data_IF_763597351532
#
_entry.id   IF_763597351532
#
_cell.length_a   1.000
_cell.length_b   1.000
_cell.length_c   1.000
_cell.angle_alpha   90.00
_cell.angle_beta   90.00
_cell.angle_gamma   90.00
#
_symmetry.space_group_name_H-M   'P 1'
#
loop_
_entity.id
_entity.type
_entity.pdbx_description
1 polymer ?
2 polymer ?
3 non-polymer ?
4 non-polymer ?
5 water ?
#
# COMPACT_ATOMS: atom_id res chain seq x y z
N UNK A 16 0.27 -18.22 16.88
CA UNK A 16 1.04 -17.01 17.31
C UNK A 16 1.06 -16.00 16.17
N UNK A 17 -0.07 -15.28 15.83
CA UNK A 17 -0.16 -14.47 14.61
C UNK A 17 0.73 -13.24 14.70
N UNK A 18 1.56 -13.02 13.70
CA UNK A 18 2.56 -11.94 13.68
C UNK A 18 2.02 -10.66 13.10
N UNK A 19 0.82 -10.65 12.51
CA UNK A 19 0.38 -9.45 11.75
C UNK A 19 -1.03 -9.02 12.19
N UNK A 20 -1.28 -8.84 13.48
CA UNK A 20 -2.67 -8.68 13.94
C UNK A 20 -2.84 -7.29 14.55
N UNK A 21 -1.82 -6.62 15.11
CA UNK A 21 -2.06 -5.30 15.71
C UNK A 21 -1.22 -4.20 15.05
N UNK A 22 -1.78 -3.03 14.96
CA UNK A 22 -1.10 -1.84 14.41
C UNK A 22 -0.69 -0.91 15.55
N UNK A 23 0.60 -0.53 15.54
CA UNK A 23 1.19 0.42 16.50
C UNK A 23 1.68 1.65 15.75
N UNK A 24 1.82 2.77 16.46
CA UNK A 24 2.48 3.96 15.91
C UNK A 24 3.91 3.59 15.51
N UNK A 25 4.30 3.85 14.26
CA UNK A 25 5.66 3.52 13.76
C UNK A 25 6.73 4.31 14.53
N UNK A 26 6.41 5.49 15.06
CA UNK A 26 7.43 6.38 15.73
C UNK A 26 7.65 5.98 17.17
N UNK A 27 6.65 5.49 17.90
CA UNK A 27 6.81 5.30 19.36
C UNK A 27 6.28 3.95 19.84
N UNK A 28 5.46 3.23 19.08
CA UNK A 28 4.93 1.95 19.59
C UNK A 28 3.56 1.98 20.26
N UNK A 29 2.93 3.12 20.38
CA UNK A 29 1.57 3.25 20.91
C UNK A 29 0.65 2.23 20.21
N UNK A 30 -0.16 1.50 20.96
CA UNK A 30 -1.21 0.60 20.39
C UNK A 30 -2.29 1.45 19.71
N UNK A 31 -2.61 1.18 18.43
CA UNK A 31 -3.55 2.05 17.66
C UNK A 31 -4.75 1.23 17.15
N UNK A 32 -4.55 0.13 16.44
CA UNK A 32 -5.70 -0.61 15.89
C UNK A 32 -5.34 -2.08 15.63
N UNK A 33 -6.22 -2.79 14.92
CA UNK A 33 -6.10 -4.25 14.70
C UNK A 33 -6.50 -4.51 13.27
N UNK A 34 -5.92 -5.52 12.66
CA UNK A 34 -6.34 -5.96 11.31
C UNK A 34 -7.84 -6.36 11.33
N UNK A 35 -8.31 -6.92 12.44
CA UNK A 35 -9.70 -7.36 12.57
C UNK A 35 -10.65 -6.19 12.42
N UNK A 36 -10.18 -4.97 12.61
CA UNK A 36 -11.02 -3.74 12.64
C UNK A 36 -10.96 -2.99 11.32
N UNK A 37 -10.35 -3.60 10.31
CA UNK A 37 -10.31 -2.97 8.96
C UNK A 37 -11.75 -2.89 8.43
N UNK A 38 -12.08 -1.80 7.75
CA UNK A 38 -13.44 -1.52 7.29
C UNK A 38 -13.42 -1.27 5.77
N UNK A 39 -14.05 -2.13 4.94
CA UNK A 39 -14.17 -1.83 3.51
C UNK A 39 -15.20 -0.74 3.22
N UNK A 40 -14.79 0.52 3.14
CA UNK A 40 -15.62 1.67 2.73
C UNK A 40 -15.67 1.70 1.21
N UNK A 41 -16.87 1.71 0.63
CA UNK A 41 -17.07 1.56 -0.82
C UNK A 41 -16.45 0.28 -1.38
N UNK A 42 -16.28 -0.76 -0.57
CA UNK A 42 -15.76 -2.05 -1.06
C UNK A 42 -14.25 -2.21 -1.05
N UNK A 43 -13.47 -1.28 -0.46
CA UNK A 43 -12.02 -1.52 -0.23
C UNK A 43 -11.63 -0.86 1.09
N UNK A 44 -10.80 -1.48 1.92
CA UNK A 44 -10.29 -0.84 3.14
C UNK A 44 -9.24 0.22 2.74
N UNK A 45 -8.64 0.11 1.55
CA UNK A 45 -7.54 1.02 1.14
C UNK A 45 -8.04 2.07 0.15
N UNK A 46 -7.80 3.34 0.46
CA UNK A 46 -8.16 4.49 -0.43
C UNK A 46 -6.92 5.37 -0.65
N UNK A 47 -6.57 5.63 -1.89
CA UNK A 47 -5.40 6.50 -2.21
C UNK A 47 -5.94 7.87 -2.60
N UNK A 48 -5.55 8.88 -1.87
CA UNK A 48 -6.19 10.23 -1.88
C UNK A 48 -5.08 11.28 -1.88
N UNK A 49 -5.37 12.50 -2.28
CA UNK A 49 -4.43 13.62 -2.08
C UNK A 49 -5.17 14.78 -1.40
N UNK A 50 -4.44 15.50 -0.56
CA UNK A 50 -4.96 16.74 0.05
C UNK A 50 -4.69 17.98 -0.82
N UNK A 51 -5.19 19.16 -0.41
CA UNK A 51 -4.98 20.37 -1.19
C UNK A 51 -3.51 20.81 -1.32
N UNK A 52 -2.61 20.34 -0.48
CA UNK A 52 -1.16 20.61 -0.55
C UNK A 52 -0.45 19.56 -1.46
N UNK A 53 -1.24 18.69 -2.11
CA UNK A 53 -0.81 17.71 -3.11
C UNK A 53 -0.18 16.47 -2.49
N UNK A 54 -0.18 16.34 -1.19
CA UNK A 54 0.37 15.14 -0.52
C UNK A 54 -0.51 13.94 -0.84
N UNK A 55 0.08 12.82 -1.26
CA UNK A 55 -0.69 11.58 -1.56
C UNK A 55 -0.60 10.67 -0.32
N UNK A 56 -1.72 10.16 0.14
CA UNK A 56 -1.80 9.23 1.31
C UNK A 56 -2.44 7.92 0.87
N UNK A 57 -1.88 6.81 1.36
CA UNK A 57 -2.54 5.49 1.29
C UNK A 57 -3.27 5.35 2.63
N UNK A 58 -4.57 5.56 2.62
CA UNK A 58 -5.44 5.58 3.82
C UNK A 58 -6.07 4.19 3.95
N UNK A 59 -5.92 3.61 5.15
CA UNK A 59 -6.64 2.37 5.51
C UNK A 59 -7.79 2.77 6.43
N UNK A 60 -8.98 2.29 6.15
CA UNK A 60 -10.18 2.59 6.95
C UNK A 60 -10.30 1.53 8.03
N UNK A 61 -10.55 1.97 9.27
CA UNK A 61 -10.78 1.09 10.44
C UNK A 61 -12.07 1.50 11.12
N UNK A 62 -12.87 0.50 11.58
CA UNK A 62 -14.10 0.82 12.34
C UNK A 62 -13.75 1.50 13.66
N UNK A 63 -12.60 1.13 14.22
CA UNK A 63 -12.20 1.43 15.60
C UNK A 63 -10.70 1.68 15.64
N UNK A 64 -10.26 2.52 16.56
CA UNK A 64 -8.84 2.77 16.88
C UNK A 64 -8.82 3.29 18.30
N UNK A 65 -7.67 3.23 18.92
CA UNK A 65 -7.41 3.67 20.30
C UNK A 65 -6.05 4.39 20.29
N UNK A 66 -5.67 5.00 21.41
CA UNK A 66 -4.35 5.57 21.61
C UNK A 66 -4.11 6.85 20.79
N UNK A 67 -5.17 7.42 20.26
CA UNK A 67 -5.09 8.64 19.41
C UNK A 67 -5.47 9.81 20.29
N UNK A 68 -5.23 11.00 19.77
CA UNK A 68 -5.78 12.24 20.33
C UNK A 68 -6.40 13.02 19.15
N UNK A 69 -7.70 13.32 19.21
CA UNK A 69 -8.45 13.99 18.12
C UNK A 69 -8.40 15.48 18.40
N UNK A 70 -7.98 16.28 17.44
CA UNK A 70 -7.74 17.71 17.72
C UNK A 70 -8.69 18.56 16.88
N UNK A 71 -9.20 19.59 17.50
CA UNK A 71 -10.10 20.58 16.84
C UNK A 71 -11.51 20.04 16.74
N UNK A 72 -12.34 20.74 15.98
CA UNK A 72 -13.74 20.38 15.77
C UNK A 72 -13.83 19.88 14.32
N UNK A 73 -14.83 19.04 14.01
CA UNK A 73 -14.93 18.44 12.68
C UNK A 73 -15.09 19.50 11.59
N UNK A 74 -14.56 19.17 10.42
CA UNK A 74 -14.73 19.98 9.19
C UNK A 74 -15.21 19.07 8.06
N UNK A 75 -16.11 19.51 7.21
CA UNK A 75 -16.53 18.82 5.97
C UNK A 75 -15.69 19.19 4.74
N UNK A 76 -14.86 20.22 4.84
CA UNK A 76 -14.07 20.78 3.70
C UNK A 76 -13.13 19.71 3.15
N UNK A 77 -13.20 19.42 1.85
CA UNK A 77 -12.22 18.56 1.13
C UNK A 77 -12.33 17.11 1.62
N UNK A 78 -13.41 16.72 2.32
CA UNK A 78 -13.57 15.34 2.79
C UNK A 78 -13.53 14.39 1.61
N UNK A 79 -12.67 13.37 1.73
CA UNK A 79 -12.54 12.28 0.74
C UNK A 79 -13.75 11.36 0.83
N UNK A 80 -14.53 11.37 1.90
CA UNK A 80 -15.62 10.41 2.10
C UNK A 80 -16.93 11.18 2.18
N UNK A 81 -17.82 10.92 1.22
CA UNK A 81 -19.08 11.67 1.05
C UNK A 81 -19.86 11.62 2.34
N UNK A 82 -20.35 12.77 2.82
CA UNK A 82 -21.23 12.82 4.01
C UNK A 82 -20.49 12.82 5.33
N UNK A 83 -19.15 12.72 5.37
CA UNK A 83 -18.43 12.69 6.63
C UNK A 83 -17.64 13.98 6.83
N UNK A 84 -17.58 14.40 8.08
CA UNK A 84 -16.72 15.49 8.59
C UNK A 84 -15.49 14.86 9.25
N UNK A 85 -14.36 15.55 9.20
CA UNK A 85 -13.10 14.97 9.72
C UNK A 85 -12.54 15.81 10.87
N UNK A 86 -11.77 15.11 11.73
CA UNK A 86 -10.87 15.72 12.73
C UNK A 86 -9.52 15.05 12.52
N UNK A 87 -8.48 15.81 12.74
CA UNK A 87 -7.08 15.31 12.74
C UNK A 87 -6.90 14.35 13.92
N UNK A 88 -6.31 13.19 13.65
CA UNK A 88 -5.97 12.18 14.67
C UNK A 88 -4.45 12.13 14.82
N UNK A 89 -3.96 12.54 15.98
CA UNK A 89 -2.53 12.38 16.35
C UNK A 89 -2.40 11.11 17.17
N UNK A 90 -1.19 10.54 17.12
CA UNK A 90 -0.78 9.56 18.15
C UNK A 90 -0.90 10.25 19.52
N UNK A 91 -1.62 9.67 20.48
CA UNK A 91 -1.82 10.29 21.78
C UNK A 91 -0.55 10.28 22.60
N UNK A 92 0.40 9.45 22.22
CA UNK A 92 1.68 9.32 22.94
C UNK A 92 2.68 10.35 22.38
N UNK A 93 3.02 10.28 21.10
CA UNK A 93 4.15 11.02 20.53
C UNK A 93 3.69 12.22 19.69
N UNK A 94 2.38 12.35 19.42
CA UNK A 94 1.85 13.52 18.69
C UNK A 94 2.08 13.44 17.17
N UNK A 95 2.60 12.34 16.65
CA UNK A 95 2.73 12.06 15.19
C UNK A 95 1.35 12.08 14.53
N UNK A 96 1.26 12.70 13.34
CA UNK A 96 -0.02 12.69 12.60
C UNK A 96 -0.31 11.30 12.02
N UNK A 97 -1.31 10.58 12.52
CA UNK A 97 -1.60 9.23 12.05
C UNK A 97 -2.76 9.15 11.06
N UNK A 98 -3.61 10.16 11.00
CA UNK A 98 -4.74 10.15 10.06
C UNK A 98 -5.85 11.07 10.51
N UNK A 99 -7.07 10.60 10.34
CA UNK A 99 -8.29 11.41 10.65
C UNK A 99 -9.36 10.51 11.27
N UNK A 100 -10.23 11.11 12.08
CA UNK A 100 -11.49 10.50 12.51
C UNK A 100 -12.62 11.14 11.72
N UNK A 101 -13.50 10.31 11.18
CA UNK A 101 -14.63 10.74 10.34
C UNK A 101 -15.91 10.56 11.15
N UNK A 102 -16.81 11.53 11.10
CA UNK A 102 -18.07 11.43 11.84
C UNK A 102 -19.13 12.18 11.06
N UNK A 103 -20.36 12.13 11.52
CA UNK A 103 -21.45 12.95 10.97
C UNK A 103 -22.11 12.35 9.75
N UNK A 104 -21.76 11.10 9.43
CA UNK A 104 -22.21 10.45 8.20
C UNK A 104 -23.19 9.33 8.54
N UNK A 105 -23.32 8.36 7.64
CA UNK A 105 -24.33 7.28 7.74
C UNK A 105 -23.71 5.92 7.40
N UNK A 106 -23.90 4.91 8.24
CA UNK A 106 -23.61 3.50 7.89
C UNK A 106 -22.17 3.38 7.40
N UNK A 107 -21.17 3.55 8.28
CA UNK A 107 -21.36 3.87 9.69
C UNK A 107 -21.39 5.37 9.95
N UNK A 108 -21.80 5.78 11.15
CA UNK A 108 -21.83 7.22 11.48
C UNK A 108 -20.38 7.70 11.59
N UNK A 109 -19.47 6.88 12.07
CA UNK A 109 -18.05 7.26 12.30
C UNK A 109 -17.06 6.13 11.91
N UNK A 110 -15.81 6.49 11.63
CA UNK A 110 -14.71 5.52 11.36
C UNK A 110 -13.40 6.31 11.39
N UNK A 111 -12.27 5.58 11.25
CA UNK A 111 -10.93 6.17 11.21
C UNK A 111 -10.30 5.90 9.86
N UNK A 112 -9.68 6.94 9.29
CA UNK A 112 -8.82 6.77 8.13
C UNK A 112 -7.38 7.03 8.52
N UNK A 113 -6.60 5.96 8.60
CA UNK A 113 -5.22 6.04 9.13
C UNK A 113 -4.22 5.86 8.00
N UNK A 114 -3.12 6.57 8.09
CA UNK A 114 -2.07 6.52 7.04
C UNK A 114 -1.21 5.27 7.22
N UNK A 115 -1.31 4.34 6.29
CA UNK A 115 -0.76 2.97 6.43
C UNK A 115 0.75 3.04 6.76
N UNK A 116 1.52 3.89 6.10
CA UNK A 116 3.00 3.87 6.29
C UNK A 116 3.38 4.58 7.59
N UNK A 117 2.44 5.12 8.37
CA UNK A 117 2.70 5.68 9.71
C UNK A 117 2.45 4.62 10.80
N UNK A 118 1.99 3.43 10.41
CA UNK A 118 1.69 2.33 11.39
C UNK A 118 2.71 1.22 11.17
N UNK A 119 3.01 0.46 12.24
CA UNK A 119 3.79 -0.78 12.16
C UNK A 119 2.89 -1.95 12.55
N UNK A 120 2.87 -2.99 11.73
CA UNK A 120 2.03 -4.19 11.98
C UNK A 120 2.84 -5.27 12.71
N UNK A 121 2.20 -5.97 13.63
CA UNK A 121 2.92 -7.08 14.27
C UNK A 121 2.06 -7.84 15.28
N UNK A 122 2.72 -8.74 16.01
CA UNK A 122 2.02 -9.73 16.85
C UNK A 122 1.27 -9.11 18.05
N UNK A 123 0.19 -9.77 18.50
CA UNK A 123 -0.76 -9.26 19.52
C UNK A 123 -0.06 -9.13 20.88
N UNK B 20 17.05 -1.93 -12.30
CA UNK B 20 18.04 -1.65 -11.26
C UNK B 20 18.18 -2.79 -10.24
N UNK B 21 19.24 -2.72 -9.43
CA UNK B 21 19.60 -3.84 -8.49
C UNK B 21 19.75 -3.28 -7.09
N UNK B 22 19.55 -4.14 -6.13
CA UNK B 22 19.71 -3.83 -4.70
C UNK B 22 20.97 -4.58 -4.23
N UNK B 23 21.88 -3.84 -3.64
CA UNK B 23 23.18 -4.35 -3.15
C UNK B 23 23.17 -4.25 -1.64
N UNK B 24 23.93 -5.12 -0.99
CA UNK B 24 24.23 -4.97 0.46
C UNK B 24 24.86 -3.58 0.67
N UNK B 25 24.32 -2.80 1.60
CA UNK B 25 24.80 -1.42 1.85
C UNK B 25 26.22 -1.48 2.47
N UNK B 26 26.55 -2.57 3.18
CA UNK B 26 27.84 -2.68 3.90
C UNK B 26 28.98 -3.07 2.95
N UNK B 27 28.78 -3.98 2.00
CA UNK B 27 29.94 -4.53 1.23
C UNK B 27 29.71 -4.46 -0.27
N UNK B 28 28.47 -4.20 -0.73
CA UNK B 28 28.19 -4.02 -2.17
C UNK B 28 27.76 -5.27 -2.88
N UNK B 29 27.65 -6.43 -2.22
CA UNK B 29 27.29 -7.65 -2.94
C UNK B 29 25.90 -7.45 -3.58
N UNK B 30 25.69 -7.89 -4.81
CA UNK B 30 24.35 -7.92 -5.43
C UNK B 30 23.44 -8.89 -4.63
N UNK B 31 22.26 -8.43 -4.25
CA UNK B 31 21.29 -9.22 -3.44
C UNK B 31 19.99 -9.45 -4.22
N UNK B 32 19.37 -8.43 -4.78
CA UNK B 32 18.10 -8.65 -5.50
C UNK B 32 17.90 -7.57 -6.56
N UNK B 33 16.76 -7.63 -7.25
CA UNK B 33 16.47 -6.80 -8.43
C UNK B 33 15.12 -6.16 -8.20
N UNK B 34 14.94 -4.94 -8.73
CA UNK B 34 13.65 -4.28 -8.67
C UNK B 34 12.60 -5.12 -9.43
N UNK B 35 13.00 -5.82 -10.47
CA UNK B 35 12.03 -6.64 -11.26
C UNK B 35 11.42 -7.75 -10.37
N UNK B 36 12.02 -8.04 -9.23
CA UNK B 36 11.62 -9.14 -8.30
C UNK B 36 10.79 -8.62 -7.15
N UNK B 37 10.46 -7.31 -7.13
CA UNK B 37 9.59 -6.77 -6.10
C UNK B 37 8.23 -7.48 -6.14
N UNK B 38 7.73 -7.83 -4.98
CA UNK B 38 6.52 -8.68 -4.85
C UNK B 38 5.50 -7.96 -3.97
N UNK B 39 4.31 -7.63 -4.47
CA UNK B 39 3.28 -6.99 -3.65
C UNK B 39 2.45 -7.96 -2.81
N UNK B 40 3.02 -8.43 -1.71
CA UNK B 40 2.39 -9.34 -0.72
C UNK B 40 1.31 -8.59 0.03
N UNK B 41 0.08 -9.09 -0.01
CA UNK B 41 -1.07 -8.40 0.60
C UNK B 41 -1.35 -7.06 -0.06
N UNK B 42 -0.93 -6.87 -1.30
CA UNK B 42 -1.20 -5.64 -2.06
C UNK B 42 -0.12 -4.57 -1.92
N UNK B 43 0.98 -4.78 -1.20
CA UNK B 43 2.06 -3.75 -1.16
C UNK B 43 3.41 -4.45 -1.08
N UNK B 44 4.43 -3.97 -1.76
CA UNK B 44 5.78 -4.54 -1.60
C UNK B 44 6.38 -4.07 -0.26
N UNK B 45 5.89 -2.95 0.28
CA UNK B 45 6.45 -2.37 1.53
C UNK B 45 5.55 -2.70 2.73
N UNK B 46 6.15 -3.28 3.77
CA UNK B 46 5.46 -3.56 5.06
C UNK B 46 6.29 -2.93 6.17
N UNK B 47 5.71 -2.05 6.96
CA UNK B 47 6.34 -1.59 8.24
C UNK B 47 5.80 -2.53 9.34
N UNK B 48 6.71 -3.17 10.04
CA UNK B 48 6.38 -4.30 10.98
C UNK B 48 7.14 -4.13 12.29
N UNK B 49 6.70 -4.82 13.35
CA UNK B 49 7.48 -4.86 14.62
C UNK B 49 7.59 -6.32 15.05
N UNK B 50 8.77 -6.66 15.61
CA UNK B 50 8.97 -8.05 16.11
C UNK B 50 8.54 -8.16 17.55
N UNK B 51 8.59 -9.38 18.16
CA UNK B 51 8.17 -9.51 19.53
C UNK B 51 9.02 -8.76 20.56
N UNK B 52 10.24 -8.38 20.20
CA UNK B 52 11.12 -7.56 21.07
C UNK B 52 10.81 -6.05 20.86
N UNK B 53 9.87 -5.73 19.99
CA UNK B 53 9.43 -4.32 19.75
C UNK B 53 10.34 -3.57 18.79
N UNK B 54 11.25 -4.25 18.12
CA UNK B 54 12.07 -3.60 17.06
C UNK B 54 11.19 -3.36 15.83
N UNK B 55 11.27 -2.17 15.24
CA UNK B 55 10.48 -1.78 14.05
C UNK B 55 11.38 -1.84 12.81
N UNK B 56 10.86 -2.45 11.74
CA UNK B 56 11.56 -2.65 10.47
C UNK B 56 10.67 -2.20 9.32
N UNK B 57 11.28 -1.60 8.32
CA UNK B 57 10.59 -1.32 7.02
C UNK B 57 11.08 -2.38 6.06
N UNK B 58 10.23 -3.34 5.71
CA UNK B 58 10.52 -4.51 4.88
C UNK B 58 9.98 -4.35 3.48
N UNK B 59 10.81 -4.68 2.48
CA UNK B 59 10.40 -4.78 1.06
C UNK B 59 10.42 -6.26 0.66
N UNK B 60 9.37 -6.72 -0.01
CA UNK B 60 9.23 -8.16 -0.38
C UNK B 60 9.79 -8.35 -1.78
N UNK B 61 10.66 -9.36 -1.94
CA UNK B 61 11.18 -9.80 -3.26
C UNK B 61 10.90 -11.27 -3.50
N UNK B 62 10.61 -11.69 -4.72
CA UNK B 62 10.35 -13.10 -5.04
C UNK B 62 11.60 -13.95 -4.82
N UNK B 63 12.74 -13.41 -5.22
CA UNK B 63 14.04 -14.12 -5.25
C UNK B 63 15.10 -13.20 -4.65
N UNK B 64 16.25 -13.79 -4.33
CA UNK B 64 17.47 -13.04 -3.96
C UNK B 64 18.65 -13.94 -4.19
N UNK B 65 19.84 -13.37 -4.10
CA UNK B 65 21.10 -14.12 -4.22
C UNK B 65 22.11 -13.52 -3.26
N UNK B 66 23.14 -14.29 -2.93
CA UNK B 66 24.22 -13.74 -2.11
C UNK B 66 23.94 -13.71 -0.63
N UNK B 67 22.80 -14.23 -0.18
CA UNK B 67 22.51 -14.31 1.26
C UNK B 67 22.99 -15.66 1.82
N UNK B 68 23.00 -15.74 3.13
CA UNK B 68 23.14 -16.99 3.89
C UNK B 68 22.00 -17.05 4.90
N UNK B 69 21.17 -18.08 4.83
CA UNK B 69 20.03 -18.27 5.73
C UNK B 69 20.48 -19.11 6.89
N UNK B 70 20.11 -18.69 8.08
CA UNK B 70 20.72 -19.22 9.33
C UNK B 70 19.58 -19.81 10.18
N UNK B 71 19.81 -20.98 10.76
CA UNK B 71 18.87 -21.64 11.69
C UNK B 71 17.78 -22.39 10.94
N UNK B 72 16.83 -22.97 11.67
CA UNK B 72 15.72 -23.80 11.11
C UNK B 72 14.54 -22.87 10.95
N UNK B 73 13.66 -23.07 9.95
CA UNK B 73 12.52 -22.17 9.77
C UNK B 73 11.61 -22.19 11.01
N UNK B 74 11.02 -21.04 11.33
CA UNK B 74 10.10 -20.87 12.48
C UNK B 74 8.78 -20.28 11.96
N UNK B 75 7.65 -20.77 12.48
CA UNK B 75 6.31 -20.22 12.19
C UNK B 75 5.89 -19.17 13.19
N UNK B 76 6.60 -19.05 14.30
CA UNK B 76 6.24 -18.17 15.45
C UNK B 76 6.31 -16.71 14.95
N UNK B 77 5.24 -15.95 15.13
CA UNK B 77 5.24 -14.46 14.97
C UNK B 77 5.52 -14.07 13.53
N UNK B 78 5.24 -14.96 12.57
CA UNK B 78 5.41 -14.60 11.14
C UNK B 78 4.55 -13.39 10.80
N UNK B 79 5.14 -12.40 10.15
CA UNK B 79 4.39 -11.24 9.60
C UNK B 79 3.51 -11.65 8.43
N UNK B 80 3.77 -12.78 7.80
CA UNK B 80 3.01 -13.25 6.60
C UNK B 80 2.38 -14.60 6.93
N UNK B 81 1.05 -14.61 6.99
CA UNK B 81 0.26 -15.79 7.40
C UNK B 81 0.55 -16.93 6.45
N UNK B 82 0.83 -18.11 6.99
CA UNK B 82 1.07 -19.36 6.25
C UNK B 82 2.53 -19.55 5.87
N UNK B 83 3.43 -18.67 6.26
CA UNK B 83 4.88 -18.77 5.98
C UNK B 83 5.64 -19.00 7.28
N UNK B 84 6.71 -19.79 7.18
CA UNK B 84 7.81 -19.89 8.18
C UNK B 84 9.01 -19.03 7.72
N UNK B 85 9.78 -18.52 8.65
CA UNK B 85 10.88 -17.60 8.36
C UNK B 85 12.20 -18.13 8.85
N UNK B 86 13.28 -17.74 8.15
CA UNK B 86 14.67 -17.92 8.58
C UNK B 86 15.39 -16.58 8.42
N UNK B 87 16.28 -16.27 9.34
CA UNK B 87 17.15 -15.07 9.25
C UNK B 87 18.04 -15.12 8.01
N UNK B 88 18.12 -13.99 7.30
CA UNK B 88 18.99 -13.84 6.12
C UNK B 88 20.12 -12.86 6.40
N UNK B 89 21.35 -13.34 6.33
CA UNK B 89 22.56 -12.48 6.40
C UNK B 89 23.10 -12.29 5.00
N UNK B 90 23.84 -11.20 4.78
CA UNK B 90 24.73 -11.10 3.60
C UNK B 90 25.74 -12.24 3.68
N UNK B 91 25.86 -13.10 2.66
CA UNK B 91 26.80 -14.23 2.70
C UNK B 91 28.23 -13.74 2.70
N UNK B 92 28.43 -12.51 2.21
CA UNK B 92 29.78 -11.95 1.99
C UNK B 92 30.29 -11.28 3.28
N UNK B 93 29.51 -10.41 3.89
CA UNK B 93 29.99 -9.58 5.03
C UNK B 93 29.21 -9.86 6.33
N UNK B 94 28.15 -10.66 6.30
CA UNK B 94 27.41 -11.04 7.52
C UNK B 94 26.38 -10.02 8.00
N UNK B 95 26.16 -8.90 7.31
CA UNK B 95 25.12 -7.91 7.68
C UNK B 95 23.75 -8.58 7.73
N UNK B 96 22.91 -8.28 8.72
CA UNK B 96 21.54 -8.83 8.78
C UNK B 96 20.68 -8.08 7.77
N UNK B 97 20.24 -8.72 6.67
CA UNK B 97 19.53 -7.99 5.60
C UNK B 97 18.03 -8.27 5.63
N UNK B 98 17.54 -9.29 6.34
CA UNK B 98 16.11 -9.59 6.42
C UNK B 98 15.84 -11.02 6.75
N UNK B 99 14.84 -11.59 6.06
CA UNK B 99 14.36 -12.97 6.31
C UNK B 99 13.93 -13.64 5.02
N UNK B 100 14.07 -14.96 4.99
CA UNK B 100 13.48 -15.81 3.92
C UNK B 100 12.19 -16.41 4.46
N UNK B 101 11.16 -16.51 3.65
CA UNK B 101 9.83 -17.07 3.97
C UNK B 101 9.62 -18.30 3.11
N UNK B 102 9.12 -19.38 3.70
CA UNK B 102 8.81 -20.59 2.94
C UNK B 102 7.57 -21.29 3.51
N UNK B 103 7.07 -22.25 2.74
CA UNK B 103 6.03 -23.20 3.19
C UNK B 103 4.65 -22.67 2.92
N UNK B 104 4.53 -21.56 2.18
CA UNK B 104 3.24 -20.99 1.79
C UNK B 104 2.85 -21.40 0.39
N UNK B 105 2.04 -20.56 -0.24
CA UNK B 105 1.42 -20.83 -1.56
C UNK B 105 1.41 -19.54 -2.38
N UNK B 106 1.89 -19.59 -3.63
CA UNK B 106 1.68 -18.48 -4.61
C UNK B 106 2.15 -17.16 -4.02
N UNK B 107 3.46 -16.95 -3.76
CA UNK B 107 4.49 -17.97 -4.02
C UNK B 107 4.76 -18.86 -2.81
N UNK B 108 5.45 -19.96 -3.02
CA UNK B 108 5.82 -20.89 -1.92
C UNK B 108 6.86 -20.22 -1.06
N UNK B 109 7.76 -19.42 -1.66
CA UNK B 109 8.88 -18.77 -0.93
C UNK B 109 9.07 -17.34 -1.43
N UNK B 110 9.60 -16.45 -0.59
CA UNK B 110 10.01 -15.07 -0.96
C UNK B 110 10.87 -14.54 0.18
N UNK B 111 11.42 -13.37 -0.01
CA UNK B 111 12.26 -12.65 0.95
C UNK B 111 11.59 -11.37 1.41
N UNK B 112 11.74 -11.08 2.67
CA UNK B 112 11.46 -9.76 3.27
C UNK B 112 12.76 -9.12 3.68
N UNK B 113 13.25 -8.14 2.89
CA UNK B 113 14.56 -7.51 3.13
C UNK B 113 14.35 -6.12 3.72
N UNK B 114 15.24 -5.73 4.60
CA UNK B 114 15.16 -4.42 5.29
C UNK B 114 15.72 -3.37 4.33
N UNK B 115 14.83 -2.51 3.84
CA UNK B 115 15.13 -1.56 2.76
C UNK B 115 16.33 -0.70 3.15
N UNK B 116 16.42 -0.24 4.37
CA UNK B 116 17.51 0.67 4.80
C UNK B 116 18.88 -0.04 4.85
N UNK B 117 18.94 -1.37 4.78
CA UNK B 117 20.21 -2.13 4.75
C UNK B 117 20.65 -2.44 3.33
N UNK B 118 19.90 -1.99 2.32
CA UNK B 118 20.19 -2.21 0.88
C UNK B 118 20.54 -0.86 0.22
N UNK B 119 21.26 -0.90 -0.88
CA UNK B 119 21.58 0.29 -1.69
C UNK B 119 21.05 -0.01 -3.09
N UNK B 120 20.14 0.82 -3.62
CA UNK B 120 19.62 0.60 -5.00
C UNK B 120 20.45 1.36 -6.01
N UNK B 121 20.69 0.76 -7.18
CA UNK B 121 21.45 1.43 -8.23
C UNK B 121 21.39 0.66 -9.54
N UNK B 122 21.99 1.23 -10.60
CA UNK B 122 22.01 0.61 -11.91
C UNK B 122 22.71 -0.75 -11.95
N UNK B 123 22.19 -1.64 -12.79
CA UNK B 123 22.64 -3.04 -12.98
C UNK B 123 24.11 -3.09 -13.42
N UNK C 18 -13.78 16.95 -2.00
CA UNK C 18 -12.43 16.36 -1.93
C UNK C 18 -12.18 15.32 -3.00
N UNK C 19 -13.15 15.01 -3.87
CA UNK C 19 -12.96 14.04 -4.98
C UNK C 19 -13.33 14.68 -6.32
N UNK C 20 -12.68 15.77 -6.69
CA UNK C 20 -13.00 16.49 -7.95
C UNK C 20 -11.89 16.29 -8.99
N UNK C 21 -10.64 15.97 -8.61
CA UNK C 21 -9.55 15.72 -9.59
C UNK C 21 -8.99 14.32 -9.37
N UNK C 22 -8.72 13.62 -10.45
CA UNK C 22 -8.27 12.22 -10.47
C UNK C 22 -6.84 12.23 -11.01
N UNK C 23 -5.93 11.63 -10.27
CA UNK C 23 -4.48 11.63 -10.59
C UNK C 23 -3.97 10.20 -10.61
N UNK C 24 -2.87 9.96 -11.31
CA UNK C 24 -2.12 8.69 -11.21
C UNK C 24 -1.75 8.44 -9.73
N UNK C 25 -2.06 7.26 -9.20
CA UNK C 25 -1.78 6.91 -7.78
C UNK C 25 -0.28 6.79 -7.54
N UNK C 26 0.50 6.41 -8.56
CA UNK C 26 1.96 6.13 -8.41
C UNK C 26 2.75 7.42 -8.39
N UNK C 27 2.36 8.43 -9.20
CA UNK C 27 3.24 9.59 -9.40
C UNK C 27 2.48 10.91 -9.26
N UNK C 28 1.16 10.92 -9.35
CA UNK C 28 0.33 12.14 -9.17
C UNK C 28 0.06 12.93 -10.44
N UNK C 29 0.43 12.40 -11.60
CA UNK C 29 0.07 13.03 -12.91
C UNK C 29 -1.44 13.30 -12.94
N UNK C 30 -1.86 14.48 -13.35
CA UNK C 30 -3.29 14.85 -13.54
C UNK C 30 -3.84 14.03 -14.71
N UNK C 31 -4.98 13.35 -14.50
CA UNK C 31 -5.58 12.50 -15.58
C UNK C 31 -6.97 13.04 -15.94
N UNK C 32 -7.88 13.22 -14.97
CA UNK C 32 -9.23 13.71 -15.34
C UNK C 32 -9.91 14.40 -14.18
N UNK C 33 -11.19 14.76 -14.38
CA UNK C 33 -11.93 15.61 -13.41
C UNK C 33 -13.37 15.12 -13.37
N UNK C 34 -14.01 15.33 -12.25
CA UNK C 34 -15.39 14.82 -12.06
C UNK C 34 -16.34 15.51 -13.06
N UNK C 35 -16.06 16.72 -13.55
CA UNK C 35 -16.86 17.37 -14.64
C UNK C 35 -16.95 16.47 -15.89
N UNK C 36 -15.95 15.60 -16.10
CA UNK C 36 -15.84 14.77 -17.33
C UNK C 36 -16.33 13.34 -17.07
N UNK C 37 -16.73 13.07 -15.83
CA UNK C 37 -17.03 11.68 -15.40
C UNK C 37 -18.39 11.38 -16.03
N UNK C 38 -18.62 10.16 -16.48
CA UNK C 38 -19.97 9.75 -16.97
C UNK C 38 -20.67 8.82 -15.96
N UNK C 39 -21.77 9.27 -15.30
CA UNK C 39 -22.57 8.36 -14.47
C UNK C 39 -23.35 7.25 -15.19
N UNK C 45 -19.11 4.94 -11.27
CA UNK C 45 -18.35 3.71 -10.90
C UNK C 45 -19.09 2.47 -11.41
N UNK C 46 -18.37 1.58 -12.11
CA UNK C 46 -18.90 0.32 -12.68
C UNK C 46 -17.99 -0.81 -12.21
N UNK C 47 -18.56 -1.83 -11.57
CA UNK C 47 -17.83 -3.04 -11.09
C UNK C 47 -17.76 -4.05 -12.25
N UNK C 48 -16.56 -4.45 -12.63
CA UNK C 48 -16.32 -5.37 -13.77
C UNK C 48 -15.35 -6.46 -13.32
N UNK C 49 -15.37 -7.59 -14.01
CA UNK C 49 -14.50 -8.76 -13.73
C UNK C 49 -13.70 -9.01 -15.03
N UNK C 50 -12.37 -9.04 -14.97
CA UNK C 50 -11.58 -9.39 -16.19
C UNK C 50 -11.81 -10.87 -16.47
N UNK C 51 -11.25 -11.46 -17.55
CA UNK C 51 -11.49 -12.87 -17.81
C UNK C 51 -10.97 -13.82 -16.71
N UNK C 52 -10.05 -13.36 -15.84
CA UNK C 52 -9.52 -14.13 -14.68
C UNK C 52 -10.43 -13.89 -13.47
N UNK C 56 -12.32 -5.09 -10.94
CA UNK C 56 -12.02 -3.64 -11.08
C UNK C 56 -13.26 -2.79 -10.77
N UNK C 57 -13.04 -1.67 -10.09
CA UNK C 57 -13.98 -0.52 -10.07
C UNK C 57 -13.48 0.44 -11.16
N UNK C 58 -14.23 0.52 -12.26
CA UNK C 58 -13.90 1.36 -13.44
C UNK C 58 -14.73 2.65 -13.37
N UNK C 59 -14.06 3.78 -13.62
CA UNK C 59 -14.72 5.10 -13.83
C UNK C 59 -14.64 5.46 -15.32
N UNK C 60 -15.72 5.88 -15.96
CA UNK C 60 -15.70 6.30 -17.38
C UNK C 60 -15.65 7.84 -17.45
N UNK C 61 -14.76 8.39 -18.27
CA UNK C 61 -14.59 9.86 -18.49
C UNK C 61 -14.72 10.19 -19.98
N UNK C 62 -15.35 11.30 -20.32
CA UNK C 62 -15.46 11.72 -21.73
C UNK C 62 -14.10 12.22 -22.23
N UNK C 63 -13.30 12.81 -21.33
CA UNK C 63 -12.01 13.46 -21.68
C UNK C 63 -10.97 13.05 -20.65
N UNK C 64 -9.70 13.04 -21.05
CA UNK C 64 -8.60 12.85 -20.08
C UNK C 64 -7.35 13.49 -20.66
N UNK C 65 -6.35 13.63 -19.81
CA UNK C 65 -5.05 14.21 -20.23
C UNK C 65 -3.96 13.39 -19.57
N UNK C 66 -2.72 13.60 -20.03
CA UNK C 66 -1.56 13.03 -19.33
C UNK C 66 -1.40 11.53 -19.53
N UNK C 67 -2.14 10.93 -20.46
CA UNK C 67 -2.02 9.48 -20.71
C UNK C 67 -1.12 9.33 -21.93
N UNK C 68 -0.66 8.09 -22.15
CA UNK C 68 -0.12 7.67 -23.44
C UNK C 68 -0.90 6.44 -23.89
N UNK C 69 -1.53 6.51 -25.06
CA UNK C 69 -2.34 5.38 -25.60
C UNK C 69 -1.41 4.51 -26.44
N UNK C 70 -1.35 3.23 -26.15
CA UNK C 70 -0.30 2.33 -26.73
C UNK C 70 -1.02 1.20 -27.46
N UNK C 71 -0.42 0.70 -28.55
CA UNK C 71 -0.87 -0.52 -29.26
C UNK C 71 -2.06 -0.26 -30.15
N UNK C 72 -2.60 -1.31 -30.78
CA UNK C 72 -3.78 -1.26 -31.66
C UNK C 72 -5.01 -1.52 -30.83
N UNK C 73 -6.20 -1.02 -31.23
CA UNK C 73 -7.44 -1.37 -30.55
C UNK C 73 -7.68 -2.89 -30.58
N UNK C 74 -8.31 -3.40 -29.52
CA UNK C 74 -8.78 -4.81 -29.43
C UNK C 74 -10.25 -4.85 -28.98
N UNK C 75 -11.04 -5.77 -29.56
CA UNK C 75 -12.42 -6.08 -29.14
C UNK C 75 -12.48 -7.15 -28.04
N UNK C 76 -11.37 -7.86 -27.77
CA UNK C 76 -11.29 -9.03 -26.83
C UNK C 76 -11.82 -8.63 -25.44
N UNK C 77 -12.87 -9.31 -24.93
CA UNK C 77 -13.34 -9.18 -23.53
C UNK C 77 -13.70 -7.72 -23.16
N UNK C 78 -14.09 -6.90 -24.14
CA UNK C 78 -14.50 -5.48 -23.88
C UNK C 78 -15.68 -5.49 -22.90
N UNK C 79 -15.59 -4.70 -21.84
CA UNK C 79 -16.70 -4.55 -20.87
C UNK C 79 -17.83 -3.74 -21.49
N UNK C 80 -17.59 -3.01 -22.57
CA UNK C 80 -18.58 -2.09 -23.18
C UNK C 80 -18.91 -2.59 -24.59
N UNK C 81 -20.13 -3.11 -24.80
CA UNK C 81 -20.55 -3.71 -26.10
C UNK C 81 -20.42 -2.63 -27.19
N UNK C 82 -19.85 -3.01 -28.34
CA UNK C 82 -19.66 -2.10 -29.49
C UNK C 82 -18.33 -1.35 -29.42
N UNK C 83 -17.54 -1.44 -28.34
CA UNK C 83 -16.28 -0.67 -28.22
C UNK C 83 -15.08 -1.61 -28.24
N UNK C 84 -14.03 -1.14 -28.90
CA UNK C 84 -12.66 -1.69 -28.85
C UNK C 84 -11.84 -0.82 -27.90
N UNK C 85 -10.84 -1.42 -27.26
CA UNK C 85 -10.03 -0.72 -26.26
C UNK C 85 -8.57 -0.65 -26.69
N UNK C 86 -7.88 0.37 -26.20
CA UNK C 86 -6.41 0.57 -26.33
C UNK C 86 -5.88 0.85 -24.93
N UNK C 87 -4.70 0.37 -24.64
CA UNK C 87 -4.09 0.50 -23.30
C UNK C 87 -3.77 1.97 -23.05
N UNK C 88 -4.13 2.47 -21.86
CA UNK C 88 -3.84 3.86 -21.46
C UNK C 88 -2.82 3.81 -20.31
N UNK C 89 -1.59 4.26 -20.58
CA UNK C 89 -0.55 4.38 -19.53
C UNK C 89 -0.52 5.80 -19.01
N UNK C 90 -0.12 5.96 -17.75
CA UNK C 90 0.30 7.29 -17.26
C UNK C 90 1.48 7.80 -18.14
N UNK C 91 1.38 9.01 -18.70
CA UNK C 91 2.48 9.50 -19.54
C UNK C 91 3.70 9.89 -18.71
N UNK C 92 3.56 10.02 -17.39
CA UNK C 92 4.68 10.51 -16.54
C UNK C 92 5.51 9.31 -16.06
N UNK C 93 4.87 8.29 -15.50
CA UNK C 93 5.59 7.16 -14.85
C UNK C 93 5.35 5.86 -15.59
N UNK C 94 4.41 5.78 -16.53
CA UNK C 94 4.21 4.52 -17.32
C UNK C 94 3.28 3.50 -16.66
N UNK C 95 2.70 3.80 -15.49
CA UNK C 95 1.72 2.90 -14.80
C UNK C 95 0.49 2.65 -15.68
N UNK C 96 -0.01 1.43 -15.72
CA UNK C 96 -1.24 1.11 -16.49
C UNK C 96 -2.47 1.68 -15.75
N UNK C 97 -3.15 2.67 -16.30
CA UNK C 97 -4.29 3.29 -15.55
C UNK C 97 -5.66 2.83 -16.08
N UNK C 98 -5.72 2.29 -17.28
CA UNK C 98 -7.00 1.85 -17.86
C UNK C 98 -6.91 1.71 -19.37
N UNK C 99 -7.99 2.10 -20.05
CA UNK C 99 -8.12 1.92 -21.53
C UNK C 99 -8.84 3.09 -22.17
N UNK C 100 -8.60 3.31 -23.45
CA UNK C 100 -9.35 4.27 -24.30
C UNK C 100 -10.28 3.45 -25.20
N UNK C 101 -11.55 3.83 -25.27
CA UNK C 101 -12.62 3.03 -25.96
C UNK C 101 -13.10 3.79 -27.20
N UNK C 109 -16.41 7.75 -28.28
CA UNK C 109 -15.12 7.43 -27.58
C UNK C 109 -15.19 7.87 -26.12
N UNK C 110 -14.42 7.22 -25.25
CA UNK C 110 -14.31 7.60 -23.82
C UNK C 110 -13.11 6.85 -23.23
N UNK C 111 -12.79 7.22 -22.00
CA UNK C 111 -11.70 6.58 -21.22
C UNK C 111 -12.31 5.79 -20.06
N UNK C 112 -11.95 4.51 -19.93
CA UNK C 112 -12.30 3.66 -18.78
C UNK C 112 -11.09 3.45 -17.89
N UNK C 113 -11.05 4.11 -16.75
CA UNK C 113 -9.86 4.12 -15.86
C UNK C 113 -10.15 3.30 -14.61
N UNK C 114 -9.14 2.60 -14.13
CA UNK C 114 -9.28 1.69 -12.97
C UNK C 114 -9.25 2.54 -11.70
N UNK C 115 -10.33 2.55 -10.92
CA UNK C 115 -10.44 3.41 -9.72
C UNK C 115 -9.24 3.18 -8.79
N UNK C 116 -8.82 1.92 -8.65
CA UNK C 116 -7.71 1.41 -7.81
C UNK C 116 -6.35 2.05 -8.20
N UNK C 117 -6.23 2.53 -9.44
CA UNK C 117 -4.96 3.08 -9.99
C UNK C 117 -4.96 4.63 -9.87
N UNK C 118 -6.04 5.24 -9.37
CA UNK C 118 -6.19 6.71 -9.28
C UNK C 118 -6.20 7.15 -7.81
N UNK C 119 -5.72 8.35 -7.55
CA UNK C 119 -5.93 9.07 -6.30
C UNK C 119 -6.92 10.23 -6.59
N UNK C 120 -7.88 10.41 -5.73
CA UNK C 120 -8.89 11.48 -5.86
C UNK C 120 -8.52 12.60 -4.87
N UNK C 121 -8.75 13.85 -5.27
CA UNK C 121 -8.58 14.98 -4.36
C UNK C 121 -9.25 16.25 -4.87
N UNK C 122 -9.13 17.35 -4.11
CA UNK C 122 -9.77 18.61 -4.49
C UNK C 122 -9.15 19.30 -5.73
N UNK C 123 -9.86 20.30 -6.27
CA UNK C 123 -9.50 21.05 -7.50
C UNK C 123 -8.27 21.91 -7.24
N UNK D 2 22.49 -8.15 19.28
CA UNK D 2 21.72 -9.02 20.23
C UNK D 2 20.69 -9.79 19.38
N UNK D 3 20.42 -11.06 19.71
CA UNK D 3 19.62 -12.01 18.90
C UNK D 3 18.19 -11.53 18.66
N UNK D 4 17.79 -10.39 19.22
CA UNK D 4 16.40 -9.88 19.21
C UNK D 4 16.29 -8.74 18.20
N UNK D 5 17.38 -8.13 17.78
CA UNK D 5 17.42 -7.34 16.54
C UNK D 5 16.98 -8.26 15.38
N UNK D 6 17.08 -9.59 15.47
CA UNK D 6 16.99 -10.45 14.26
C UNK D 6 15.71 -11.27 14.26
N UNK D 7 15.00 -11.28 15.35
CA UNK D 7 13.71 -11.97 15.47
C UNK D 7 12.68 -11.28 14.59
N UNK D 8 11.70 -12.36 13.95
CA UNK D 8 10.91 -11.90 12.80
C UNK D 8 9.46 -11.95 13.22
X LIG E 1 3.42 7.67 18.37
X LIG F 1 -7.95 16.89 2.41
X LIG F 1 -8.27 16.25 3.37
X LIG F 1 -9.42 15.46 3.31
X LIG F 1 -9.90 14.63 4.30
X LIG F 1 -10.81 13.85 4.09
X LIG F 1 -9.16 14.68 5.59
X LIG F 1 -8.39 15.98 5.85
X LIG F 1 -7.50 16.32 4.69
X LIG F 1 -6.82 17.60 4.80
X LIG F 1 -5.04 21.86 4.17
X LIG F 1 -6.27 21.20 4.21
X LIG F 1 -6.26 19.84 4.44
X LIG F 1 -5.09 19.14 4.66
X LIG F 1 -8.54 19.11 4.27
X LIG F 1 -4.76 16.74 4.69
X LIG F 1 -3.86 19.78 4.58
X LIG F 1 -3.86 21.15 4.36
X LIG F 1 -5.43 17.71 4.82
X LIG F 1 -7.38 18.87 4.49
X LIG G 1 27.40 -7.53 2.63
X LIG H 1 2.01 8.02 -13.05
X LIG I 1 -11.13 -7.71 -19.67
X LIG I 1 -10.86 -6.60 -20.09
X LIG I 1 -11.82 -5.78 -20.65
X LIG I 1 -11.66 -4.49 -21.14
X LIG I 1 -12.61 -3.84 -21.54
X LIG I 1 -10.27 -3.94 -21.13
X LIG I 1 -9.19 -5.00 -21.12
X LIG I 1 -9.46 -6.00 -20.01
X LIG I 1 -8.49 -7.08 -20.00
X LIG I 1 -4.79 -9.58 -21.07
X LIG I 1 -6.01 -9.18 -21.63
X LIG I 1 -6.88 -8.48 -20.81
X LIG I 1 -6.56 -8.19 -19.49
X LIG I 1 -8.96 -8.10 -22.04
X LIG I 1 -7.82 -6.96 -17.79
X LIG I 1 -5.34 -8.57 -18.94
X LIG I 1 -4.47 -9.28 -19.76
X LIG I 1 -7.67 -7.39 -18.91
X LIG I 1 -8.23 -7.92 -21.09
#
# INVERSE_FOLDING_TARGET
>A
MPLDAGGQNSTQMVLAPGASIFRCRQCGQTISRRDWLLPMGGDHEHVVFNPAGMIFRVWCFSLAQGLRLIGAPSGEFSWFKGYDWTIALCGQCGSHLGWHYEGGSQPQTFFGLIKDRLAEGPAD
>B
MPLDAGGQNSTQMVLAPGASIFRCRQCGQTISRRDWLLPMGGDHEHVVFNPAGMIFRVWCFSLAQGLRLIGAPSGEFSWFKGYDWTIALCGQCGSHLGWHYEGGSQPQTFFGLIKDRLAEGPAD
>C
MPLDAGGQNSTQMVLAPGASIFRCRQCGQTISRRDWLLPMGGDHEHVVFNPAGMIFRVWCFSLAQGLRLIGAPSGEFSWFKGYDWTIALCGQCGSHLGWHYEGGSQPQTFFGLIKDRLAEGPAD
>D
KFFEQMQX
>E hetero
1 ZN ZN
>F hetero
1 EF2 O01 C02 N03 C04 O05 C06 C07 C08 N09 C11 C12 C13 C14 O16 O18 C19 C20 C3 C4
>G hetero
1 ZN ZN
>H hetero
1 ZN ZN
>I hetero
1 EF2 O01 C02 N03 C04 O05 C06 C07 C08 N09 C11 C12 C13 C14 O16 O18 C19 C20 C3 C4
#
